data_IF_961659069761
#
_entry.id   IF_961659069761
#
_cell.length_a   1.000
_cell.length_b   1.000
_cell.length_c   1.000
_cell.angle_alpha   90.00
_cell.angle_beta   90.00
_cell.angle_gamma   90.00
#
_symmetry.space_group_name_H-M   'P 1'
#
loop_
_entity.id
_entity.type
_entity.pdbx_description
1 polymer ?
#
# COMPACT_ATOMS: atom_id res chain seq x y z
N UNK A 1 64.82 2.56 7.71
CA UNK A 1 64.43 4.17 8.38
C UNK A 1 62.83 4.54 7.68
N UNK A 2 62.36 4.69 8.94
CA UNK A 2 60.56 5.04 8.45
C UNK A 2 59.85 4.12 7.36
N UNK A 3 58.77 3.24 7.62
CA UNK A 3 58.32 3.32 8.34
C UNK A 3 56.74 3.80 7.34
N UNK A 4 56.34 2.77 6.65
CA UNK A 4 55.45 3.28 6.01
C UNK A 4 53.96 3.44 6.74
N UNK A 5 53.70 4.25 7.30
CA UNK A 5 52.03 4.22 8.18
C UNK A 5 50.70 3.73 7.71
N UNK A 6 51.11 2.27 7.04
CA UNK A 6 49.25 1.97 6.73
C UNK A 6 48.32 2.56 8.04
N UNK A 7 47.82 3.49 7.65
CA UNK A 7 47.00 3.67 8.50
C UNK A 7 45.61 3.42 7.33
N UNK A 8 45.32 2.34 7.62
CA UNK A 8 43.62 1.64 7.53
C UNK A 8 43.26 1.66 8.24
N UNK A 9 42.64 3.06 8.41
CA UNK A 9 41.29 3.41 9.18
C UNK A 9 40.27 2.14 9.39
N UNK A 10 40.63 1.89 10.66
CA UNK A 10 39.73 0.36 10.39
C UNK A 10 38.71 1.10 11.38
N UNK A 11 37.35 0.80 10.56
CA UNK A 11 35.77 0.98 10.75
C UNK A 11 35.74 1.01 11.73
N UNK A 12 34.99 1.50 12.95
CA UNK A 12 34.63 1.32 14.29
C UNK A 12 33.74 0.15 14.39
N UNK A 13 34.26 -0.68 14.59
CA UNK A 13 33.75 -1.97 14.81
C UNK A 13 32.44 -1.62 15.40
N UNK A 14 31.10 -1.65 14.75
CA UNK A 14 29.94 -1.39 15.79
C UNK A 14 29.56 -2.57 16.93
N UNK A 15 29.89 -1.86 17.98
CA UNK A 15 29.47 -2.38 18.95
C UNK A 15 28.23 -3.00 19.20
N UNK A 16 27.97 -4.24 19.42
CA UNK A 16 26.12 -5.09 19.86
C UNK A 16 26.26 -4.75 20.88
N UNK A 17 25.24 -3.90 21.68
CA UNK A 17 24.40 -4.20 22.71
C UNK A 17 23.35 -5.19 22.70
N UNK A 18 23.00 -6.14 23.70
CA UNK A 18 22.26 -7.07 23.46
C UNK A 18 20.65 -6.52 24.00
N UNK A 19 19.71 -6.90 23.66
CA UNK A 19 18.44 -6.74 24.33
C UNK A 19 18.19 -7.00 25.35
N UNK A 20 17.38 -5.91 26.14
CA UNK A 20 16.82 -6.38 27.51
C UNK A 20 15.99 -7.56 27.99
N UNK A 21 15.48 -7.34 26.67
CA UNK A 21 14.43 -9.00 26.52
C UNK A 21 14.75 -10.32 26.90
N UNK A 22 14.33 -10.89 27.95
CA UNK A 22 13.92 -12.57 28.20
C UNK A 22 13.43 -12.97 26.79
N UNK A 23 14.41 -14.16 26.66
CA UNK A 23 14.28 -15.09 25.34
C UNK A 23 12.62 -15.21 24.96
N UNK A 24 11.88 -15.20 26.22
CA UNK A 24 10.27 -15.33 25.98
C UNK A 24 9.86 -14.53 25.23
N UNK A 25 10.08 -13.41 26.13
CA UNK A 25 9.38 -12.06 25.52
C UNK A 25 9.93 -11.45 24.20
N UNK A 26 11.40 -11.62 23.73
CA UNK A 26 12.00 -11.75 22.52
C UNK A 26 11.20 -12.34 21.78
N UNK A 27 10.99 -13.71 21.84
CA UNK A 27 10.27 -14.67 20.86
C UNK A 27 8.52 -13.92 20.43
N UNK A 28 8.16 -13.76 22.00
CA UNK A 28 6.42 -13.07 21.15
C UNK A 28 6.43 -11.90 20.21
N UNK A 29 7.69 -10.92 20.76
CA UNK A 29 8.08 -9.93 19.69
C UNK A 29 7.95 -9.90 18.68
N UNK A 30 9.28 -11.17 18.34
CA UNK A 30 9.56 -11.77 17.10
C UNK A 30 8.52 -12.02 16.24
N UNK A 31 7.51 -12.61 16.52
CA UNK A 31 6.36 -13.35 16.07
C UNK A 31 5.23 -11.90 15.88
N UNK A 32 5.50 -11.25 16.83
CA UNK A 32 4.02 -9.67 16.76
C UNK A 32 4.80 -9.26 15.83
N UNK A 33 5.86 -9.02 15.30
CA UNK A 33 6.64 -8.09 14.44
C UNK A 33 6.05 -9.40 13.02
N UNK A 34 6.76 -10.02 12.92
CA UNK A 34 6.16 -10.82 11.86
C UNK A 34 4.79 -10.90 11.33
N UNK A 35 4.03 -11.20 12.09
CA UNK A 35 2.41 -10.68 12.22
C UNK A 35 2.47 -9.24 11.81
N UNK A 36 2.66 -8.47 12.08
CA UNK A 36 2.44 -7.11 11.62
C UNK A 36 2.97 -6.92 10.18
N UNK A 37 3.96 -7.30 10.03
CA UNK A 37 4.77 -7.33 8.29
C UNK A 37 3.58 -7.84 7.25
N UNK A 38 3.23 -8.87 8.20
CA UNK A 38 2.53 -9.94 7.07
C UNK A 38 1.01 -8.98 6.94
N UNK A 39 0.51 -8.73 7.46
CA UNK A 39 -0.72 -7.72 7.65
C UNK A 39 -0.32 -6.50 6.77
N UNK A 40 0.51 -5.56 6.63
CA UNK A 40 0.97 -5.23 5.99
C UNK A 40 0.64 -5.17 4.33
N UNK A 41 1.76 -6.78 4.25
CA UNK A 41 1.54 -6.89 2.85
C UNK A 41 0.12 -7.21 2.64
N UNK A 42 -0.55 -8.09 3.09
CA UNK A 42 -1.64 -8.29 3.13
C UNK A 42 -2.58 -7.33 2.58
N UNK A 43 -2.66 -6.10 3.29
CA UNK A 43 -3.08 -4.96 3.12
C UNK A 43 -3.16 -4.32 1.74
N UNK A 44 -1.72 -4.29 1.53
CA UNK A 44 -1.19 -3.81 -0.12
C UNK A 44 -1.92 -4.71 -1.15
N UNK A 45 -1.64 -6.19 -0.94
CA UNK A 45 -2.19 -6.90 -1.87
C UNK A 45 -3.52 -6.51 -2.16
N UNK A 46 -4.64 -6.53 -0.96
CA UNK A 46 -5.92 -6.46 -1.16
C UNK A 46 -6.27 -4.54 -1.72
N UNK A 47 -5.34 -4.09 -1.63
CA UNK A 47 -5.80 -2.57 -2.04
C UNK A 47 -5.52 -2.69 -3.84
N UNK A 48 -4.30 -3.46 -3.82
CA UNK A 48 -4.21 -3.44 -5.95
C UNK A 48 -5.69 -4.40 -6.03
N UNK A 49 -6.05 -5.51 -5.57
CA UNK A 49 -7.15 -6.50 -6.44
C UNK A 49 -8.22 -5.44 -5.73
N UNK A 50 -8.57 -4.49 -4.69
CA UNK A 50 -9.80 -3.39 -4.85
C UNK A 50 -9.86 -2.87 -6.13
N UNK A 51 -8.29 -1.83 -6.39
CA UNK A 51 -8.00 -1.07 -8.20
C UNK A 51 -8.44 -2.11 -8.81
N UNK A 52 -7.92 -3.21 -9.37
CA UNK A 52 -7.69 -4.22 -10.69
C UNK A 52 -9.60 -4.63 -10.72
N UNK A 53 -10.30 -4.91 -8.85
CA UNK A 53 -12.12 -5.46 -9.21
C UNK A 53 -12.71 -4.51 -9.82
N UNK A 54 -12.47 -2.78 -9.23
CA UNK A 54 -13.03 -1.96 -10.13
C UNK A 54 -12.85 -1.57 -11.24
N UNK A 55 -11.74 -1.76 -11.85
CA UNK A 55 -11.38 -1.50 -13.05
C UNK A 55 -11.79 -2.75 -14.04
N UNK A 56 -12.00 -3.44 -13.15
CA UNK A 56 -12.41 -4.86 -13.94
C UNK A 56 -14.18 -4.91 -14.38
N UNK A 57 -14.98 -4.62 -13.67
CA UNK A 57 -16.56 -4.08 -12.88
C UNK A 57 -16.73 -3.19 -13.94
N UNK A 58 -15.46 -2.03 -14.24
CA UNK A 58 -16.20 -0.75 -15.33
C UNK A 58 -15.76 -1.29 -16.70
N UNK A 59 -14.83 -2.60 -16.39
CA UNK A 59 -14.94 -3.30 -18.36
C UNK A 59 -16.12 -4.07 -18.52
N UNK A 60 -16.64 -5.04 -17.40
CA UNK A 60 -17.96 -5.08 -17.67
C UNK A 60 -19.33 -4.36 -17.60
N UNK A 61 -19.11 -3.55 -17.21
CA UNK A 61 -20.32 -2.26 -17.37
C UNK A 61 -20.11 -2.11 -18.59
N UNK A 62 -19.23 -0.97 -19.25
CA UNK A 62 -18.90 -1.19 -20.36
C UNK A 62 -19.37 -2.11 -21.45
N UNK A 63 -19.21 -3.36 -21.41
CA UNK A 63 -19.75 -4.59 -22.60
C UNK A 63 -20.95 -4.67 -22.02
N UNK A 64 -21.24 -4.28 -20.73
CA UNK A 64 -23.03 -4.45 -20.76
C UNK A 64 -23.42 -3.54 -21.67
N UNK A 65 -22.65 -2.14 -21.44
CA UNK A 65 -23.62 -1.08 -22.57
C UNK A 65 -23.30 -1.34 -23.84
N UNK A 66 -22.77 -1.35 -24.38
CA UNK A 66 -21.94 -2.17 -25.81
C UNK A 66 -23.75 -3.06 -26.16
N UNK A 67 -24.14 -4.20 -25.25
CA UNK A 67 -24.65 -5.30 -26.18
C UNK A 67 -26.18 -4.76 -25.42
N UNK A 68 -26.32 -4.39 -24.91
CA UNK A 68 -27.38 -3.31 -24.53
C UNK A 68 -28.64 -3.05 -25.81
N UNK A 69 -30.13 -2.67 -25.45
CA UNK A 69 -30.55 -2.05 -26.57
C UNK A 69 -30.57 -0.68 -26.32
N UNK A 70 -29.87 -0.03 -25.77
CA UNK A 70 -29.69 1.59 -25.84
C UNK A 70 -30.30 2.44 -24.99
N UNK A 71 -31.63 1.52 -24.79
CA UNK A 71 -32.17 2.77 -23.67
C UNK A 71 -31.59 3.28 -22.89
N UNK A 72 -31.99 4.65 -23.44
CA UNK A 72 -30.94 5.82 -22.12
C UNK A 72 -31.22 6.09 -20.83
N UNK A 73 -32.28 4.82 -20.02
CA UNK A 73 -31.83 4.89 -18.50
C UNK A 73 -31.39 3.96 -18.19
N UNK A 74 -31.05 2.94 -18.87
CA UNK A 74 -30.37 1.85 -18.73
C UNK A 74 -28.48 2.00 -18.76
N UNK A 75 -28.09 3.09 -19.80
CA UNK A 75 -27.23 3.11 -19.81
C UNK A 75 -26.63 4.28 -18.77
N UNK A 76 -27.64 5.09 -18.29
CA UNK A 76 -27.58 6.43 -17.17
C UNK A 76 -27.51 5.58 -15.75
N UNK A 77 -27.89 3.92 -15.66
CA UNK A 77 -27.86 3.49 -14.42
C UNK A 77 -26.57 2.88 -14.42
N UNK A 78 -26.16 2.64 -15.39
CA UNK A 78 -24.95 1.25 -15.63
C UNK A 78 -23.47 2.47 -14.66
N UNK A 79 -23.59 4.08 -15.36
CA UNK A 79 -22.63 4.90 -14.65
C UNK A 79 -23.27 5.04 -13.66
N UNK A 80 -24.14 5.92 -13.34
CA UNK A 80 -24.38 5.64 -11.87
C UNK A 80 -23.89 4.29 -11.02
N UNK A 81 -23.75 3.01 -11.22
CA UNK A 81 -23.31 2.40 -10.91
C UNK A 81 -21.99 2.08 -10.65
N UNK A 82 -21.10 2.69 -11.72
CA UNK A 82 -19.71 2.94 -11.52
C UNK A 82 -19.12 3.84 -10.93
N UNK A 83 -20.17 4.75 -10.75
CA UNK A 83 -19.79 6.24 -9.17
C UNK A 83 -19.98 5.18 -7.93
N UNK A 84 -21.12 4.74 -7.70
CA UNK A 84 -21.06 4.24 -6.40
C UNK A 84 -19.94 2.98 -6.21
N UNK A 85 -19.30 1.62 -7.02
CA UNK A 85 -18.10 1.34 -7.51
C UNK A 85 -16.82 1.84 -7.21
N UNK A 86 -16.94 2.94 -7.20
CA UNK A 86 -15.96 4.16 -7.23
C UNK A 86 -15.79 4.00 -6.05
N UNK A 87 -16.83 4.95 -5.21
CA UNK A 87 -17.49 5.41 -4.05
C UNK A 87 -16.76 4.13 -3.06
N UNK A 88 -17.26 2.93 -2.94
CA UNK A 88 -17.03 2.15 -2.15
C UNK A 88 -15.22 1.48 -2.07
N UNK A 89 -15.03 1.48 -3.73
CA UNK A 89 -13.53 1.18 -3.58
C UNK A 89 -12.54 2.13 -2.77
N UNK A 90 -12.79 3.24 -3.08
CA UNK A 90 -11.67 4.90 -2.06
C UNK A 90 -12.39 4.38 -0.82
N UNK A 91 -13.38 4.52 -0.41
CA UNK A 91 -13.54 3.61 0.81
C UNK A 91 -12.63 3.01 1.10
N UNK A 92 -12.61 1.52 0.83
CA UNK A 92 -11.98 0.21 1.28
C UNK A 92 -10.48 0.89 0.85
N UNK A 93 -9.85 1.30 0.47
CA UNK A 93 -8.50 1.70 -0.13
C UNK A 93 -8.37 2.50 1.22
N UNK A 94 -9.37 3.83 1.65
CA UNK A 94 -8.73 4.54 2.54
C UNK A 94 -8.69 3.46 4.40
N UNK A 95 -9.59 2.65 4.30
CA UNK A 95 -9.76 1.72 5.76
C UNK A 95 -8.62 0.94 5.64
N UNK A 96 -8.15 0.19 4.38
CA UNK A 96 -6.95 -0.43 4.16
C UNK A 96 -5.41 0.44 4.59
N UNK A 97 -5.24 1.41 3.87
CA UNK A 97 -4.79 2.50 4.71
C UNK A 97 -4.66 2.86 5.98
N UNK A 98 -5.53 3.22 6.54
CA UNK A 98 -5.76 2.89 8.32
C UNK A 98 -5.19 1.96 8.73
N UNK A 99 -5.76 0.88 8.11
CA UNK A 99 -5.23 -0.14 9.11
C UNK A 99 -3.75 -0.72 8.74
N UNK A 100 -3.20 -0.68 7.74
CA UNK A 100 -1.35 -0.43 7.44
C UNK A 100 -0.66 1.03 8.78
N UNK A 101 -1.60 1.55 8.75
CA UNK A 101 -0.61 2.47 10.22
C UNK A 101 -0.88 1.85 10.99
N UNK A 102 -1.60 1.26 11.55
CA UNK A 102 -2.13 1.13 12.87
C UNK A 102 -1.02 -0.27 13.09
N UNK A 103 -0.88 -1.04 11.93
CA UNK A 103 0.63 -1.97 12.09
C UNK A 103 1.66 -1.35 11.85
N UNK A 104 1.87 -0.71 11.25
CA UNK A 104 3.19 0.41 11.54
C UNK A 104 3.35 1.34 12.88
N UNK A 105 2.46 1.56 13.52
CA UNK A 105 2.62 1.99 15.05
C UNK A 105 2.58 0.92 15.37
N UNK A 106 2.41 -0.28 16.05
CA UNK A 106 2.44 -1.54 16.69
C UNK A 106 3.79 -1.82 16.28
N UNK A 107 4.53 -1.94 14.96
CA UNK A 107 5.73 -2.51 14.47
C UNK A 107 6.98 -1.59 15.49
N UNK A 108 6.63 0.14 15.52
CA UNK A 108 7.41 1.01 15.69
C UNK A 108 7.30 0.34 17.45
N UNK A 109 6.66 0.36 17.92
CA UNK A 109 6.56 0.32 19.70
C UNK A 109 7.70 -0.79 19.61
N UNK A 110 7.29 -2.23 19.23
CA UNK A 110 7.94 -3.71 18.98
C UNK A 110 9.74 -3.05 19.26
N UNK A 111 10.08 -2.94 18.08
CA UNK A 111 11.27 -2.25 17.28
C UNK A 111 11.75 -1.92 18.54
N UNK A 112 11.96 -0.86 19.67
CA UNK A 112 12.47 -0.34 20.35
C UNK A 112 13.12 -1.22 21.45
N UNK A 113 12.63 -2.01 21.46
CA UNK A 113 12.77 -3.61 22.35
C UNK A 113 13.69 -4.27 22.12
N UNK A 114 14.56 -3.80 20.49
CA UNK A 114 15.34 -5.16 20.20
C UNK A 114 16.85 -4.31 19.97
N UNK A 115 17.66 -4.59 19.89
CA UNK A 115 19.14 -4.76 19.73
C UNK A 115 19.35 -3.34 18.73
N UNK A 116 20.68 -3.21 19.42
CA UNK A 116 21.33 -1.31 18.66
C UNK A 116 21.62 -2.42 17.27
N UNK A 117 21.99 -2.84 17.10
CA UNK A 117 22.11 -3.74 15.62
C UNK A 117 20.61 -3.62 14.88
N UNK A 118 19.67 -4.20 15.31
CA UNK A 118 18.84 -4.52 14.49
C UNK A 118 18.29 -2.77 14.50
N UNK A 119 18.11 -1.87 15.31
CA UNK A 119 18.29 -0.68 15.25
C UNK A 119 19.07 -0.32 14.06
N UNK A 120 20.14 -0.34 14.09
CA UNK A 120 20.95 0.51 12.88
C UNK A 120 20.51 -0.32 11.28
N UNK A 121 20.35 -1.44 11.33
CA UNK A 121 20.15 -2.02 9.84
C UNK A 121 18.66 -1.91 9.66
N UNK A 122 17.03 -1.40 10.68
CA UNK A 122 16.22 -1.06 10.35
C UNK A 122 16.35 0.56 9.80
N UNK A 123 17.07 0.80 10.60
CA UNK A 123 17.20 2.81 9.72
C UNK A 123 17.97 3.28 8.71
N UNK A 124 18.10 2.10 8.07
CA UNK A 124 18.38 2.31 7.15
C UNK A 124 17.66 2.59 5.80
N UNK A 125 16.18 2.27 6.11
CA UNK A 125 15.25 2.72 5.45
C UNK A 125 14.93 4.17 5.78
N UNK A 126 14.69 4.89 4.92
CA UNK A 126 14.23 6.32 5.62
C UNK A 126 12.83 6.20 5.37
N UNK A 127 12.39 6.55 6.38
CA UNK A 127 11.20 7.26 6.95
C UNK A 127 10.08 8.22 6.32
N UNK A 128 10.56 9.01 5.73
CA UNK A 128 10.80 9.95 5.30
C UNK A 128 10.33 10.05 4.11
N UNK A 129 11.05 9.05 3.23
CA UNK A 129 10.92 8.33 1.56
C UNK A 129 9.71 6.95 1.34
N UNK A 130 10.09 6.71 2.63
CA UNK A 130 8.90 5.44 2.48
C UNK A 130 7.22 5.94 2.89
N UNK A 131 7.29 7.06 3.42
CA UNK A 131 5.89 7.59 3.33
C UNK A 131 5.47 8.52 2.18
N UNK A 132 6.70 9.25 1.53
CA UNK A 132 6.15 9.48 0.56
C UNK A 132 5.80 8.50 -1.08
N UNK A 133 6.50 7.86 -1.12
CA UNK A 133 6.41 6.55 -1.75
C UNK A 133 5.15 6.13 -1.18
N UNK A 134 4.42 5.73 -0.81
CA UNK A 134 3.00 5.38 -0.06
C UNK A 134 1.54 6.21 -0.52
N UNK A 135 2.05 7.61 -0.22
CA UNK A 135 1.29 8.52 -1.38
C UNK A 135 0.98 8.58 -2.29
N UNK A 136 2.42 8.94 -2.91
CA UNK A 136 2.33 8.56 -4.05
C UNK A 136 1.45 7.07 -4.53
N UNK A 137 1.63 6.34 -4.17
CA UNK A 137 1.02 4.85 -4.69
C UNK A 137 -0.58 5.12 -4.53
N UNK A 138 -0.67 5.70 -3.35
CA UNK A 138 -2.44 5.68 -2.80
C UNK A 138 -2.97 6.95 -3.68
N UNK A 139 -1.95 7.57 -4.59
CA UNK A 139 -2.75 8.98 -5.11
C UNK A 139 -2.92 8.25 -6.65
N UNK A 140 -1.76 7.40 -7.18
CA UNK A 140 -1.93 6.98 -8.22
C UNK A 140 -3.14 5.90 -8.43
N UNK A 141 -3.20 5.09 -7.51
CA UNK A 141 -4.38 4.36 -6.97
C UNK A 141 -5.85 5.19 -7.49
N UNK A 142 -6.14 6.48 -6.92
CA UNK A 142 -7.37 7.29 -6.85
C UNK A 142 -7.40 7.69 -8.36
N UNK A 143 -6.42 8.14 -8.96
CA UNK A 143 -6.59 8.50 -10.43
C UNK A 143 -7.13 7.29 -11.25
N UNK A 144 -5.79 6.30 -11.13
CA UNK A 144 -6.35 5.81 -12.28
C UNK A 144 -8.21 5.07 -12.40
N UNK A 145 -8.18 5.01 -10.82
CA UNK A 145 -9.74 4.57 -10.57
C UNK A 145 -10.49 5.52 -11.06
N UNK A 146 -10.46 7.17 -10.82
CA UNK A 146 -11.33 8.28 -11.35
C UNK A 146 -11.14 7.95 -12.94
N UNK A 147 -9.96 8.34 -13.72
CA UNK A 147 -9.79 7.82 -14.96
C UNK A 147 -10.23 7.18 -15.29
N UNK A 148 -10.72 5.68 -15.04
CA UNK A 148 -11.14 4.46 -15.65
C UNK A 148 -12.97 4.55 -15.47
N UNK A 149 -13.68 5.07 -14.52
CA UNK A 149 -14.83 5.38 -14.03
C UNK A 149 -15.22 6.60 -15.36
N UNK A 150 -14.27 7.74 -15.81
CA UNK A 150 -14.21 9.16 -16.59
C UNK A 150 -14.45 7.84 -17.70
N UNK A 151 -13.76 7.10 -18.26
CA UNK A 151 -13.47 6.50 -19.54
C UNK A 151 -14.66 5.62 -20.05
N UNK A 152 -15.12 4.99 -18.94
CA UNK A 152 -16.43 4.04 -19.19
C UNK A 152 -17.74 5.39 -19.16
N UNK A 153 -17.49 6.35 -18.76
CA UNK A 153 -18.91 7.31 -18.77
C UNK A 153 -18.87 8.29 -20.38
N UNK A 154 -17.95 8.45 -20.32
CA UNK A 154 -17.15 8.99 -21.91
C UNK A 154 -17.47 7.73 -23.07
N UNK A 155 -17.08 6.66 -22.92
CA UNK A 155 -17.48 5.49 -23.71
C UNK A 155 -19.19 5.55 -23.95
N UNK A 156 -19.64 5.28 -22.67
CA UNK A 156 -21.18 5.09 -22.91
C UNK A 156 -22.12 6.55 -23.54
N UNK A 157 -21.70 7.38 -23.02
CA UNK A 157 -22.11 9.04 -23.98
C UNK A 157 -22.81 9.02 -25.08
N UNK A 158 -21.90 8.22 -26.20
CA UNK A 158 -22.26 8.54 -27.87
C UNK A 158 -23.28 7.51 -27.64
N UNK A 159 -23.70 6.54 -26.78
CA UNK A 159 -24.91 5.47 -27.17
C UNK A 159 -26.91 6.16 -26.45
N UNK A 160 -26.48 7.65 -26.23
CA UNK A 160 -27.76 8.32 -26.09
C UNK A 160 -28.33 9.16 -26.93
N UNK A 161 -27.05 9.38 -28.30
CA UNK A 161 -27.72 10.43 -28.96
C UNK A 161 -27.99 9.43 -30.62
N UNK A 162 -28.26 8.10 -30.33
CA UNK A 162 -28.49 7.03 -31.49
C UNK A 162 -29.71 6.30 -31.13
#
# INVERSE_FOLDING_TARGET
MAEDTDLAEEEPRFEVEASELDEATHAESLVLYRDSQDNIRFSKSLQWKTLGGALAIYALLGFAGWNSERAETHLKTLIIISWVISAGAIYAICILQSWQNTEREKLRKIIVEFSNLFHAVYRTKSRTEANIHRYILLSFMLITMLIGNYVLAKLLTPFFDK
#
